data_IF_787707523737
#
_entry.id   IF_787707523737
#
_cell.length_a   1.000
_cell.length_b   1.000
_cell.length_c   1.000
_cell.angle_alpha   90.00
_cell.angle_beta   90.00
_cell.angle_gamma   90.00
#
_symmetry.space_group_name_H-M   'P 1'
#
loop_
_entity.id
_entity.type
_entity.pdbx_description
1 polymer ?
#
# COMPACT_ATOMS: atom_id res chain seq x y z
N UNK A 1 -84.69 12.26 2.39
CA UNK A 1 -84.06 12.52 1.43
C UNK A 1 -84.54 11.44 0.09
N UNK A 2 -84.86 11.82 -1.00
CA UNK A 2 -86.09 11.01 -2.18
C UNK A 2 -84.82 10.82 -3.18
N UNK A 3 -84.25 9.70 -3.09
CA UNK A 3 -82.98 9.17 -4.23
C UNK A 3 -84.15 8.71 -5.36
N UNK A 4 -84.15 9.80 -6.61
CA UNK A 4 -85.08 9.30 -7.60
C UNK A 4 -86.53 8.67 -7.01
N UNK A 5 -87.53 7.72 -8.10
CA UNK A 5 -88.52 7.19 -7.60
C UNK A 5 -88.80 6.29 -6.51
N UNK A 6 -88.31 6.00 -5.54
CA UNK A 6 -88.03 4.71 -4.84
C UNK A 6 -88.15 5.35 -3.41
N UNK A 7 -89.22 4.84 -2.82
CA UNK A 7 -89.80 4.84 -1.65
C UNK A 7 -89.25 3.83 -0.43
N UNK A 8 -88.20 4.32 0.40
CA UNK A 8 -87.67 3.05 1.14
C UNK A 8 -88.40 3.20 2.44
N UNK A 9 -88.47 2.21 2.83
CA UNK A 9 -89.40 2.18 4.01
C UNK A 9 -88.75 2.53 5.26
N UNK A 10 -88.71 2.22 6.93
CA UNK A 10 -88.18 3.16 7.78
C UNK A 10 -87.62 2.09 7.82
N UNK A 11 -87.76 0.61 7.68
CA UNK A 11 -86.58 -0.22 8.03
C UNK A 11 -85.76 -0.87 7.25
N UNK A 12 -85.82 0.36 5.74
CA UNK A 12 -84.54 0.14 4.59
C UNK A 12 -83.37 0.59 5.23
N UNK A 13 -84.40 1.99 5.80
CA UNK A 13 -83.82 3.01 5.83
C UNK A 13 -82.29 2.88 6.79
N UNK A 14 -82.94 1.95 8.01
CA UNK A 14 -81.84 1.67 9.10
C UNK A 14 -80.74 0.45 8.20
N UNK A 15 -81.21 -0.62 7.42
CA UNK A 15 -80.69 -1.35 7.00
C UNK A 15 -79.44 -0.74 6.32
N UNK A 16 -79.88 0.46 5.31
CA UNK A 16 -78.85 0.99 4.60
C UNK A 16 -77.76 1.92 5.07
N UNK A 17 -77.96 2.10 6.01
CA UNK A 17 -77.16 2.97 7.47
C UNK A 17 -76.02 1.87 7.81
N UNK A 18 -76.37 0.53 8.58
CA UNK A 18 -75.92 -0.36 9.01
C UNK A 18 -75.26 -0.76 7.98
N UNK A 19 -75.24 -1.24 6.54
CA UNK A 19 -74.46 -1.87 5.80
C UNK A 19 -73.71 -0.67 5.22
N UNK A 20 -73.34 0.67 4.58
CA UNK A 20 -72.79 1.73 4.97
C UNK A 20 -71.72 1.48 5.81
N UNK A 21 -71.61 1.36 7.08
CA UNK A 21 -70.97 1.08 8.85
C UNK A 21 -70.17 -0.29 8.64
N UNK A 22 -70.73 -1.00 8.12
CA UNK A 22 -70.25 -2.27 7.80
C UNK A 22 -69.23 -2.13 6.77
N UNK A 23 -69.47 -1.33 5.48
CA UNK A 23 -68.28 -1.51 4.46
C UNK A 23 -67.39 -0.62 5.01
N UNK A 24 -67.79 0.93 5.56
CA UNK A 24 -66.46 1.59 6.26
C UNK A 24 -65.71 0.65 7.15
N UNK A 25 -65.93 0.07 8.29
CA UNK A 25 -65.66 -0.61 8.90
C UNK A 25 -64.37 -1.54 8.11
N UNK A 26 -65.01 -2.59 6.82
CA UNK A 26 -64.18 -3.57 6.21
C UNK A 26 -63.12 -3.11 5.28
N UNK A 27 -63.38 -1.51 5.12
CA UNK A 27 -62.74 -0.71 3.90
C UNK A 27 -61.49 -0.41 5.02
N UNK A 28 -61.75 0.33 6.61
CA UNK A 28 -60.69 0.93 6.83
C UNK A 28 -59.64 -0.56 7.24
N UNK A 29 -60.73 -1.36 7.91
CA UNK A 29 -59.98 -3.08 8.65
C UNK A 29 -58.74 -3.37 7.09
N UNK A 30 -59.24 -3.03 5.64
CA UNK A 30 -58.46 -3.69 4.77
C UNK A 30 -57.11 -3.00 4.01
N UNK A 31 -58.36 -1.07 4.36
CA UNK A 31 -57.03 -0.31 3.31
C UNK A 31 -56.26 0.07 4.47
N UNK A 32 -56.42 0.87 5.40
CA UNK A 32 -55.62 1.42 6.21
C UNK A 32 -54.32 0.47 7.13
N UNK A 33 -55.39 -0.62 7.72
CA UNK A 33 -54.90 -1.72 8.71
C UNK A 33 -53.85 -2.45 7.36
N UNK A 34 -54.75 -3.02 6.39
CA UNK A 34 -53.62 -3.65 5.74
C UNK A 34 -52.76 -3.20 4.59
N UNK A 35 -52.25 -1.76 4.10
CA UNK A 35 -51.55 -1.37 3.36
C UNK A 35 -50.80 -0.55 4.78
N UNK A 36 -51.13 0.20 5.48
CA UNK A 36 -49.94 1.21 6.68
C UNK A 36 -49.26 0.64 7.55
N UNK A 37 -49.78 -0.51 7.95
CA UNK A 37 -49.28 -1.54 8.70
C UNK A 37 -47.63 -1.86 8.54
N UNK A 38 -47.80 -2.85 7.36
CA UNK A 38 -46.65 -3.30 7.00
C UNK A 38 -45.63 -2.13 6.76
N UNK A 39 -45.67 -0.74 5.84
CA UNK A 39 -45.01 0.28 5.61
C UNK A 39 -44.37 1.19 7.34
N UNK A 40 -45.38 0.89 7.85
CA UNK A 40 -45.42 1.46 9.14
C UNK A 40 -43.96 0.17 10.27
N UNK A 41 -43.92 -0.88 10.21
CA UNK A 41 -43.17 -1.89 10.56
C UNK A 41 -41.71 -2.10 10.15
N UNK A 42 -41.73 -1.21 8.69
CA UNK A 42 -40.41 -1.78 7.69
C UNK A 42 -39.67 -0.21 8.19
N UNK A 43 -40.61 0.47 8.18
CA UNK A 43 -40.11 2.25 8.95
C UNK A 43 -38.77 1.84 10.55
N UNK A 44 -39.68 1.25 11.08
CA UNK A 44 -39.44 1.09 12.64
C UNK A 44 -38.13 0.23 12.32
N UNK A 45 -38.76 -0.93 11.57
CA UNK A 45 -37.17 -2.34 11.31
C UNK A 45 -35.72 -1.41 11.25
N UNK A 46 -36.25 -0.60 10.01
CA UNK A 46 -35.14 0.05 9.43
C UNK A 46 -34.27 1.08 10.19
N UNK A 47 -35.33 1.89 11.44
CA UNK A 47 -34.55 2.97 11.90
C UNK A 47 -34.00 1.95 12.81
N UNK A 48 -34.32 0.91 13.51
CA UNK A 48 -33.64 0.28 14.80
C UNK A 48 -32.37 -0.35 14.35
N UNK A 49 -32.24 -0.91 12.46
CA UNK A 49 -30.88 -1.59 12.50
C UNK A 49 -29.97 -0.04 11.89
N UNK A 50 -30.51 1.02 11.91
CA UNK A 50 -29.61 2.20 11.82
C UNK A 50 -29.04 2.64 13.20
N UNK A 51 -30.11 2.58 14.42
CA UNK A 51 -29.33 2.67 15.62
C UNK A 51 -28.69 1.96 15.90
N UNK A 52 -28.54 0.18 15.29
CA UNK A 52 -27.43 -0.37 16.01
C UNK A 52 -26.45 0.13 14.94
N UNK A 53 -26.41 0.13 14.06
CA UNK A 53 -25.45 0.08 13.00
C UNK A 53 -24.55 1.86 14.23
N UNK A 54 -25.43 2.44 14.23
CA UNK A 54 -24.35 3.73 14.65
C UNK A 54 -24.27 3.46 16.23
N UNK A 55 -24.65 2.41 16.83
CA UNK A 55 -23.83 2.03 18.08
C UNK A 55 -22.92 0.96 17.97
N UNK A 56 -22.86 0.63 16.81
CA UNK A 56 -21.74 -0.85 16.39
C UNK A 56 -20.47 0.32 15.98
N UNK A 57 -20.84 1.25 15.22
CA UNK A 57 -19.60 2.21 14.85
C UNK A 57 -19.03 3.05 15.67
N UNK A 58 -19.78 3.30 17.28
CA UNK A 58 -19.28 4.57 17.90
C UNK A 58 -18.71 3.36 18.86
N UNK A 59 -18.96 2.52 19.15
CA UNK A 59 -17.88 1.40 19.80
C UNK A 59 -16.81 0.95 19.04
N UNK A 60 -16.66 0.56 17.55
CA UNK A 60 -15.72 0.77 17.21
C UNK A 60 -14.77 2.26 17.28
N UNK A 61 -15.27 2.88 16.76
CA UNK A 61 -14.51 4.09 17.63
C UNK A 61 -13.77 4.49 18.47
N UNK A 62 -14.86 3.98 19.40
CA UNK A 62 -13.84 4.27 21.37
C UNK A 62 -12.84 3.24 21.11
N UNK A 63 -12.78 2.29 21.01
CA UNK A 63 -11.72 1.01 20.85
C UNK A 63 -10.66 1.56 20.00
N UNK A 64 -10.85 2.12 19.19
CA UNK A 64 -10.16 2.44 17.85
C UNK A 64 -8.10 3.64 18.40
N UNK A 65 -9.03 4.39 19.60
CA UNK A 65 -8.13 4.89 20.62
C UNK A 65 -7.52 4.01 21.30
N UNK A 66 -7.91 3.41 22.21
CA UNK A 66 -6.92 2.01 23.09
C UNK A 66 -6.49 1.18 21.99
N UNK A 67 -6.72 0.32 20.84
CA UNK A 67 -6.35 0.21 19.62
C UNK A 67 -4.83 0.81 19.45
N UNK A 68 -4.93 2.11 19.06
CA UNK A 68 -3.92 3.00 18.83
C UNK A 68 -2.99 3.22 19.95
N UNK A 69 -3.07 3.70 20.95
CA UNK A 69 -2.57 3.35 22.45
C UNK A 69 -1.15 2.43 22.79
N UNK A 70 -2.47 0.90 22.28
CA UNK A 70 -1.63 -0.35 22.13
C UNK A 70 -0.89 -0.41 21.24
N UNK A 71 -0.91 0.10 19.91
CA UNK A 71 0.06 -0.07 19.09
C UNK A 71 1.31 0.66 19.21
N UNK A 72 0.84 1.66 19.97
CA UNK A 72 2.32 2.69 20.02
C UNK A 72 3.16 2.30 21.28
N UNK A 73 1.98 1.63 22.64
CA UNK A 73 3.16 0.76 23.81
C UNK A 73 3.81 -0.71 22.94
N UNK A 74 3.35 -1.09 21.88
CA UNK A 74 4.24 -2.15 21.20
C UNK A 74 5.38 -2.14 20.57
N UNK A 75 5.42 -0.70 20.14
CA UNK A 75 5.98 -0.25 19.24
C UNK A 75 7.55 0.27 19.91
N UNK A 76 6.95 0.98 21.09
CA UNK A 76 8.01 1.31 22.14
C UNK A 76 8.47 0.02 22.87
N UNK A 77 8.06 -0.49 23.00
CA UNK A 77 8.59 -1.65 23.76
C UNK A 77 9.26 -2.50 22.65
N UNK A 78 8.62 -2.70 21.28
CA UNK A 78 9.51 -3.18 20.45
C UNK A 78 11.23 -2.32 20.33
N UNK A 79 11.17 -1.17 20.01
CA UNK A 79 12.22 -0.49 19.37
C UNK A 79 13.18 -0.64 20.90
N UNK A 80 12.78 -0.57 22.18
CA UNK A 80 13.76 -0.69 23.65
C UNK A 80 13.94 -2.26 22.99
N UNK A 81 13.53 -3.35 22.68
CA UNK A 81 13.63 -4.46 22.65
C UNK A 81 15.01 -4.23 21.92
N UNK A 82 14.51 -4.16 20.47
CA UNK A 82 15.92 -3.94 19.47
C UNK A 82 17.26 -3.20 19.65
N UNK A 83 16.68 -2.07 20.88
CA UNK A 83 18.64 -1.37 21.46
C UNK A 83 18.85 -2.62 22.46
N UNK A 84 18.20 -3.34 23.21
CA UNK A 84 18.81 -4.05 24.29
C UNK A 84 19.49 -5.06 23.52
N UNK A 85 18.37 -5.82 22.38
CA UNK A 85 19.13 -6.83 21.45
C UNK A 85 20.42 -6.70 20.56
N UNK A 86 20.82 -5.23 20.63
CA UNK A 86 21.76 -4.81 19.47
C UNK A 86 22.03 -5.35 18.21
N UNK A 87 20.42 -4.75 18.07
CA UNK A 87 20.63 -5.46 16.60
C UNK A 87 21.29 -4.30 15.46
N UNK A 88 22.75 -4.49 15.27
CA UNK A 88 23.42 -3.75 14.72
C UNK A 88 24.06 -3.76 13.10
N UNK A 89 23.87 -5.37 12.76
CA UNK A 89 24.04 -6.00 11.63
C UNK A 89 22.55 -5.36 10.68
N UNK A 90 22.93 -4.03 9.93
CA UNK A 90 22.22 -3.39 9.17
C UNK A 90 23.03 -3.95 7.80
N UNK A 91 22.04 -5.12 6.75
CA UNK A 91 22.03 -4.84 4.95
C UNK A 91 23.19 -6.26 5.23
N UNK A 92 23.77 -6.86 3.84
CA UNK A 92 23.90 -8.09 3.69
C UNK A 92 25.52 -8.51 3.99
N UNK A 93 26.32 -7.26 3.38
CA UNK A 93 27.55 -7.21 3.50
C UNK A 93 27.86 -7.59 5.04
N UNK A 94 27.78 -6.38 6.19
CA UNK A 94 28.53 -6.66 7.49
C UNK A 94 27.75 -8.52 8.37
N UNK A 95 26.59 -9.24 7.93
CA UNK A 95 26.22 -9.81 8.06
C UNK A 95 27.25 -11.14 7.87
N UNK A 96 27.71 -11.41 6.17
CA UNK A 96 28.48 -12.08 5.33
C UNK A 96 29.54 -11.79 6.16
N UNK A 97 30.59 -10.45 6.62
CA UNK A 97 31.75 -10.53 7.35
C UNK A 97 31.52 -11.31 8.42
N UNK A 98 30.25 -10.94 9.23
CA UNK A 98 30.12 -11.72 11.01
C UNK A 98 29.84 -13.28 10.39
N UNK A 99 29.13 -13.71 9.55
CA UNK A 99 29.02 -14.90 9.57
C UNK A 99 30.14 -16.09 9.19
N UNK A 100 31.76 -15.23 9.17
CA UNK A 100 32.43 -16.54 8.64
C UNK A 100 32.74 -17.14 9.67
N UNK A 101 32.99 -18.43 9.74
CA UNK A 101 33.67 -19.20 10.59
C UNK A 101 34.81 -18.80 11.32
N UNK A 102 35.03 -18.77 12.84
CA UNK A 102 36.16 -18.26 13.58
C UNK A 102 37.26 -19.21 13.49
N UNK A 103 36.87 -20.60 13.55
CA UNK A 103 37.95 -21.48 13.90
C UNK A 103 38.43 -21.63 12.34
N UNK A 104 39.86 -21.85 11.80
CA UNK A 104 40.23 -22.34 10.64
C UNK A 104 39.99 -23.55 10.41
N UNK A 105 39.96 -24.62 11.27
CA UNK A 105 39.44 -25.77 10.96
C UNK A 105 37.93 -25.81 10.11
N UNK A 106 37.33 -25.11 10.38
CA UNK A 106 36.06 -24.86 9.20
C UNK A 106 36.59 -24.67 8.03
N UNK A 107 36.05 -24.98 6.61
CA UNK A 107 36.26 -24.77 5.19
C UNK A 107 34.68 -24.50 4.93
N UNK A 108 34.25 -23.52 4.62
CA UNK A 108 32.73 -22.60 4.08
C UNK A 108 33.36 -23.58 2.38
N UNK A 109 32.47 -24.48 1.89
CA UNK A 109 32.49 -24.78 1.16
C UNK A 109 31.35 -24.03 -0.17
N UNK A 110 30.35 -23.69 0.64
CA UNK A 110 29.49 -22.59 -0.27
C UNK A 110 28.67 -21.70 0.36
N UNK A 111 28.77 -20.19 0.15
CA UNK A 111 28.13 -19.67 0.93
C UNK A 111 27.26 -18.92 -0.58
N UNK A 112 25.73 -19.37 -0.55
CA UNK A 112 24.95 -18.82 -1.74
C UNK A 112 23.56 -17.97 -1.07
N UNK A 113 23.62 -17.11 -1.96
CA UNK A 113 22.25 -15.81 -1.45
C UNK A 113 21.12 -17.12 -2.49
N UNK A 114 19.91 -16.95 -1.72
CA UNK A 114 18.55 -17.45 -2.48
C UNK A 114 17.75 -16.45 -3.27
N UNK A 115 17.15 -16.69 -4.11
CA UNK A 115 16.04 -15.26 -4.02
C UNK A 115 15.35 -14.45 -2.72
N UNK A 116 15.16 -13.45 -2.73
CA UNK A 116 14.30 -12.83 -1.21
C UNK A 116 13.33 -13.32 -1.51
N UNK A 117 12.59 -13.73 -0.36
CA UNK A 117 11.30 -13.76 0.28
C UNK A 117 10.64 -12.82 0.70
N UNK A 118 9.61 -12.33 0.49
CA UNK A 118 8.39 -11.26 1.16
C UNK A 118 7.40 -11.68 1.68
N UNK A 119 7.35 -11.60 2.92
CA UNK A 119 7.04 -12.16 4.15
C UNK A 119 6.30 -11.16 4.60
N UNK A 120 5.35 -10.00 4.31
CA UNK A 120 5.14 -9.13 5.13
C UNK A 120 4.83 -9.57 6.26
N UNK A 121 5.37 -8.58 7.46
CA UNK A 121 6.02 -6.80 7.11
C UNK A 121 7.69 -7.09 7.37
N UNK A 122 8.65 -8.51 6.96
CA UNK A 122 9.64 -8.85 6.67
C UNK A 122 9.94 -8.82 5.19
N UNK A 123 11.16 -8.65 5.05
CA UNK A 123 11.84 -9.61 3.37
C UNK A 123 13.28 -10.23 4.41
N UNK A 124 13.03 -11.40 3.85
CA UNK A 124 13.41 -12.69 4.27
C UNK A 124 14.87 -12.79 3.07
N UNK A 125 16.06 -12.79 3.53
CA UNK A 125 17.45 -13.09 2.61
C UNK A 125 17.71 -14.60 3.07
N UNK A 126 17.35 -15.41 2.31
CA UNK A 126 17.87 -16.55 2.16
C UNK A 126 19.31 -17.00 1.66
N UNK A 127 20.46 -17.91 3.10
CA UNK A 127 21.72 -17.93 2.15
C UNK A 127 21.76 -19.71 2.64
N UNK A 128 22.14 -20.13 1.39
CA UNK A 128 22.63 -21.81 1.43
C UNK A 128 24.26 -21.43 2.02
N UNK A 129 24.26 -22.23 2.82
CA UNK A 129 25.67 -22.40 3.54
C UNK A 129 25.86 -23.96 3.79
N UNK A 130 27.05 -24.15 3.13
CA UNK A 130 28.18 -25.69 3.45
C UNK A 130 29.03 -25.63 4.14
N UNK A 131 29.45 -25.95 4.88
CA UNK A 131 30.62 -26.05 5.14
C UNK A 131 31.33 -27.86 5.73
N UNK A 132 32.66 -27.50 5.98
CA UNK A 132 33.08 -28.84 6.24
C UNK A 132 34.07 -28.54 7.26
N UNK A 133 35.03 -29.51 8.42
CA UNK A 133 35.63 -29.33 9.12
C UNK A 133 34.89 -30.57 10.27
N UNK A 134 35.28 -30.18 11.55
CA UNK A 134 35.82 -31.23 12.94
C UNK A 134 34.39 -31.24 13.52
N UNK A 135 33.08 -32.27 13.42
CA UNK A 135 31.98 -31.78 14.54
C UNK A 135 32.03 -30.63 15.63
N UNK A 136 32.74 -30.89 16.45
CA UNK A 136 32.47 -29.96 17.37
C UNK A 136 32.88 -28.65 17.44
N UNK A 137 33.65 -27.98 15.83
CA UNK A 137 34.22 -27.12 15.17
C UNK A 137 32.70 -26.61 15.11
N UNK A 138 31.98 -27.37 14.04
CA UNK A 138 30.58 -26.92 13.27
C UNK A 138 29.50 -26.70 14.15
N UNK A 139 29.70 -27.06 15.62
CA UNK A 139 28.58 -27.05 16.84
C UNK A 139 29.07 -25.28 17.34
N UNK A 140 30.47 -25.11 17.34
CA UNK A 140 30.59 -23.70 17.51
C UNK A 140 30.33 -22.68 16.62
N UNK A 141 30.32 -23.14 15.33
CA UNK A 141 29.70 -22.13 14.33
C UNK A 141 28.37 -22.07 13.71
N UNK A 142 27.67 -23.32 14.52
CA UNK A 142 25.98 -22.70 14.66
C UNK A 142 25.84 -22.01 15.72
N UNK A 143 26.53 -21.87 16.97
CA UNK A 143 26.15 -21.22 18.05
C UNK A 143 27.12 -19.73 17.81
N UNK A 144 27.79 -19.70 16.65
CA UNK A 144 28.09 -18.34 16.58
C UNK A 144 27.11 -17.32 15.81
N UNK A 145 26.08 -18.44 14.93
CA UNK A 145 25.75 -18.02 13.89
C UNK A 145 24.68 -17.65 14.72
N UNK A 146 23.98 -18.36 15.49
CA UNK A 146 22.43 -17.93 16.43
C UNK A 146 22.83 -16.97 17.65
N UNK A 147 24.27 -16.02 17.96
CA UNK A 147 24.44 -15.34 18.76
C UNK A 147 24.77 -14.40 18.02
N UNK A 148 24.86 -14.23 16.62
CA UNK A 148 24.95 -12.87 15.80
C UNK A 148 24.05 -12.06 16.41
N UNK A 149 24.02 -10.62 16.34
CA UNK A 149 23.08 -9.41 16.25
C UNK A 149 22.03 -9.14 15.05
N UNK A 150 21.87 -10.06 14.89
CA UNK A 150 20.82 -9.96 13.70
C UNK A 150 19.76 -11.27 13.43
N UNK A 151 18.55 -11.15 13.37
CA UNK A 151 17.26 -11.63 13.43
C UNK A 151 17.76 -12.80 12.01
N UNK A 152 18.01 -13.89 12.77
CA UNK A 152 18.58 -15.05 11.87
C UNK A 152 17.68 -16.12 12.17
N UNK A 153 17.43 -17.28 11.16
CA UNK A 153 17.23 -18.49 11.78
C UNK A 153 17.91 -19.30 10.84
N UNK A 154 18.39 -20.48 11.45
CA UNK A 154 18.58 -21.81 10.78
C UNK A 154 17.80 -23.07 10.70
N UNK A 155 17.76 -23.29 9.46
CA UNK A 155 16.23 -24.11 8.92
C UNK A 155 17.43 -25.44 7.98
N UNK A 156 16.82 -26.58 7.57
CA UNK A 156 17.28 -27.43 6.96
C UNK A 156 18.61 -27.93 7.22
N UNK A 157 18.71 -28.46 8.62
CA UNK A 157 20.47 -28.81 8.64
C UNK A 157 20.40 -30.06 8.37
N UNK A 158 21.14 -30.49 7.23
CA UNK A 158 21.78 -31.60 7.36
C UNK A 158 23.44 -31.97 7.42
N UNK A 159 23.39 -33.05 8.41
CA UNK A 159 25.09 -33.33 8.78
C UNK A 159 25.41 -34.80 8.14
N UNK A 160 26.45 -34.91 7.59
CA UNK A 160 26.42 -35.74 6.66
C UNK A 160 28.18 -36.16 6.74
N UNK A 161 28.41 -37.68 6.98
CA UNK A 161 30.06 -37.83 7.49
C UNK A 161 30.47 -38.25 6.75
N UNK A 162 31.76 -37.91 6.10
CA UNK A 162 32.87 -37.67 4.89
C UNK A 162 33.68 -39.20 4.78
N UNK A 163 33.50 -40.24 4.15
CA UNK A 163 33.82 -41.19 4.03
C UNK A 163 35.70 -40.55 3.39
N UNK A 164 36.33 -41.13 4.42
CA UNK A 164 38.13 -41.27 3.91
C UNK A 164 38.69 -40.32 4.76
N UNK A 165 38.03 -39.83 5.81
CA UNK A 165 38.84 -38.03 6.71
C UNK A 165 38.46 -38.69 7.98
N UNK A 166 39.03 -38.82 8.88
CA UNK A 166 38.95 -39.18 10.39
C UNK A 166 38.73 -37.97 11.26
N UNK A 167 37.07 -38.26 11.61
CA UNK A 167 36.40 -36.85 11.99
C UNK A 167 35.52 -35.93 11.42
N UNK A 168 35.73 -35.90 10.11
CA UNK A 168 35.25 -34.46 9.30
C UNK A 168 33.72 -35.08 8.83
N UNK A 169 33.00 -34.11 9.39
CA UNK A 169 31.55 -33.96 8.46
C UNK A 169 31.30 -32.29 7.82
N UNK A 170 30.48 -32.97 6.37
CA UNK A 170 30.25 -31.40 5.93
C UNK A 170 28.30 -31.57 6.21
N UNK A 171 28.25 -30.15 6.28
CA UNK A 171 26.94 -29.73 6.97
C UNK A 171 26.36 -28.97 5.84
N UNK A 172 24.89 -28.86 5.22
CA UNK A 172 24.19 -27.87 4.82
C UNK A 172 22.98 -27.40 5.34
N UNK A 173 23.00 -26.64 5.66
CA UNK A 173 21.98 -25.30 6.18
C UNK A 173 21.24 -24.46 5.32
N UNK A 174 20.10 -23.53 5.49
CA UNK A 174 19.81 -22.23 5.05
C UNK A 174 19.74 -21.72 6.50
N UNK A 175 20.25 -20.24 5.86
CA UNK A 175 20.08 -19.02 7.51
C UNK A 175 19.44 -18.29 6.25
N UNK A 176 17.80 -17.94 6.86
CA UNK A 176 17.40 -16.71 6.83
C UNK A 176 17.76 -15.69 7.66
N UNK A 177 18.21 -14.41 6.85
CA UNK A 177 18.24 -13.07 7.66
C UNK A 177 17.02 -12.17 7.42
N UNK A 178 16.62 -12.05 8.45
CA UNK A 178 15.24 -10.92 8.56
C UNK A 178 15.62 -9.76 8.47
N UNK A 179 14.78 -8.89 7.75
CA UNK A 179 14.96 -6.96 7.39
C UNK A 179 13.63 -6.95 7.58
N UNK A 180 13.69 -5.92 8.52
CA UNK A 180 12.24 -5.21 8.72
C UNK A 180 11.64 -4.26 7.97
N UNK A 181 12.80 -3.93 6.79
CA UNK A 181 13.05 -3.12 5.83
C UNK A 181 12.59 -1.52 6.38
N UNK A 182 13.45 -0.40 5.71
CA UNK A 182 12.97 0.77 5.78
C UNK A 182 11.64 1.30 5.29
N UNK A 183 10.81 1.41 5.79
CA UNK A 183 9.28 1.76 5.33
C UNK A 183 8.26 1.18 5.14
N UNK A 184 8.11 0.12 5.91
CA UNK A 184 7.02 -0.60 6.26
C UNK A 184 6.29 -0.52 7.78
N UNK A 185 5.50 0.35 8.06
CA UNK A 185 5.19 0.35 9.35
C UNK A 185 4.67 -1.44 9.99
N UNK A 186 5.14 -1.53 10.73
CA UNK A 186 4.91 -3.07 11.23
C UNK A 186 3.75 -3.22 11.96
N UNK A 187 2.57 -4.16 11.25
CA UNK A 187 1.71 -4.52 11.58
C UNK A 187 1.46 -5.14 13.20
N UNK A 188 0.32 -4.69 14.19
CA UNK A 188 0.74 -4.02 15.68
C UNK A 188 0.33 -6.25 15.90
N UNK A 189 0.12 -7.06 14.85
CA UNK A 189 0.10 -7.67 14.98
C UNK A 189 1.27 -9.39 15.54
N UNK A 190 2.77 -8.48 15.39
CA UNK A 190 3.43 -9.51 15.28
C UNK A 190 4.23 -9.27 16.41
N UNK A 191 3.95 -8.93 17.96
CA UNK A 191 4.49 -8.87 19.40
C UNK A 191 4.26 -10.46 19.84
N UNK A 192 3.94 -11.60 19.09
CA UNK A 192 3.63 -12.71 19.30
C UNK A 192 4.93 -13.57 19.24
N UNK A 193 5.99 -13.86 18.92
CA UNK A 193 6.74 -14.71 18.76
C UNK A 193 7.57 -14.42 20.36
N UNK A 194 7.47 -15.69 21.17
CA UNK A 194 8.40 -16.20 21.90
C UNK A 194 9.81 -15.97 21.49
N UNK A 195 10.84 -15.10 21.97
CA UNK A 195 12.11 -15.46 21.76
C UNK A 195 13.34 -16.27 22.65
N UNK A 196 12.44 -17.19 23.10
CA UNK A 196 12.61 -18.26 24.41
C UNK A 196 13.17 -19.59 23.51
N UNK A 197 13.82 -20.22 23.85
CA UNK A 197 14.24 -21.77 23.73
C UNK A 197 12.97 -22.44 23.78
N UNK A 198 11.57 -22.66 22.41
CA UNK A 198 11.27 -24.08 23.16
C UNK A 198 11.93 -24.75 23.13
N UNK A 199 12.06 -26.08 24.09
CA UNK A 199 12.82 -26.99 24.56
C UNK A 199 11.69 -28.01 23.52
N UNK A 200 11.67 -28.33 22.79
CA UNK A 200 10.97 -29.53 21.65
C UNK A 200 10.57 -31.11 23.15
N UNK A 201 11.73 -31.14 23.59
CA UNK A 201 11.51 -31.84 24.81
C UNK A 201 11.17 -31.71 26.05
N UNK A 202 10.32 -30.66 26.38
CA UNK A 202 9.67 -30.92 27.77
C UNK A 202 8.81 -31.18 27.73
N UNK A 203 7.91 -32.10 28.49
CA UNK A 203 6.72 -33.01 28.40
C UNK A 203 5.81 -31.95 28.94
N UNK A 204 4.44 -31.62 28.13
CA UNK A 204 3.84 -31.20 28.89
C UNK A 204 3.41 -31.40 30.46
N UNK A 205 3.57 -29.90 31.15
CA UNK A 205 3.53 -30.18 32.44
C UNK A 205 1.86 -30.67 32.31
N UNK A 206 1.60 -32.21 33.20
CA UNK A 206 0.51 -32.84 33.43
C UNK A 206 0.40 -34.40 32.88
N UNK A 207 1.79 -34.74 32.81
CA UNK A 207 2.04 -36.14 32.12
C UNK A 207 2.42 -36.82 33.80
N UNK A 208 1.18 -37.03 34.60
CA UNK A 208 2.03 -37.86 36.05
C UNK A 208 1.20 -39.46 35.21
N UNK A 209 2.53 -39.93 35.37
CA UNK A 209 2.31 -41.50 34.91
C UNK A 209 1.99 -42.38 36.08
N UNK A 210 0.72 -42.25 36.32
CA UNK A 210 0.26 -42.98 37.38
C UNK A 210 0.46 -44.85 36.86
N UNK A 211 1.32 -45.16 37.71
CA UNK A 211 1.97 -46.47 37.52
C UNK A 211 0.28 -47.37 38.52
N UNK A 212 0.23 -48.76 37.72
CA UNK A 212 -0.24 -49.79 38.81
C UNK A 212 0.35 -50.87 37.66
N UNK A 213 1.19 -51.91 38.19
CA UNK A 213 1.05 -52.77 37.70
C UNK A 213 0.30 -54.12 37.17
N UNK A 214 0.69 -55.11 36.58
CA UNK A 214 0.20 -56.69 37.10
C UNK A 214 0.18 -57.12 35.45
N UNK A 215 0.93 -58.20 35.67
CA UNK A 215 1.04 -59.65 35.15
C UNK A 215 0.15 -59.56 33.76
N UNK A 216 1.23 -60.68 32.95
CA UNK A 216 0.53 -61.36 32.16
C UNK A 216 0.99 -62.33 30.67
N UNK A 217 1.23 -62.68 30.68
CA UNK A 217 1.91 -64.02 30.07
C UNK A 217 0.80 -63.59 28.73
N UNK A 218 1.67 -64.20 27.00
CA UNK A 218 1.04 -64.92 26.90
C UNK A 218 0.57 -64.82 24.90
N UNK A 219 1.46 -65.26 23.70
CA UNK A 219 1.07 -65.64 22.85
C UNK A 219 1.85 -64.45 21.47
N UNK A 220 2.75 -65.17 20.76
CA UNK A 220 3.04 -65.18 19.32
C UNK A 220 2.03 -65.78 18.59
N UNK A 221 2.14 -65.91 17.17
CA UNK A 221 2.01 -64.71 16.15
C UNK A 221 0.70 -64.65 14.99
N UNK A 222 0.95 -64.25 14.43
CA UNK A 222 0.86 -64.82 13.15
C UNK A 222 -0.52 -63.91 11.89
N UNK A 223 -0.05 -63.64 10.78
CA UNK A 223 -0.41 -63.52 9.28
C UNK A 223 -1.70 -62.34 9.10
N UNK A 224 -1.45 -61.76 8.44
CA UNK A 224 -1.63 -61.46 6.99
C UNK A 224 -2.64 -61.45 6.48
N UNK A 225 -2.38 -60.15 5.70
CA UNK A 225 -3.63 -60.12 4.32
C UNK A 225 -3.03 -58.62 3.70
N UNK A 226 -2.47 -58.40 2.48
CA UNK A 226 -2.79 -58.15 1.53
C UNK A 226 -3.98 -56.76 1.22
N UNK A 227 -3.55 -55.72 0.65
CA UNK A 227 -4.13 -54.99 -0.62
C UNK A 227 -3.70 -53.56 -0.75
N UNK A 228 -3.38 -53.05 -2.10
CA UNK A 228 -3.86 -52.00 -2.59
C UNK A 228 -2.61 -51.02 -2.82
N UNK A 229 -1.65 -51.23 -3.65
CA UNK A 229 -1.24 -50.15 -4.18
C UNK A 229 -1.90 -49.25 -5.35
N UNK A 230 -2.61 -47.88 -5.76
CA UNK A 230 -2.54 -47.15 -6.51
C UNK A 230 -2.16 -46.25 -6.61
N UNK A 231 -0.48 -46.01 -7.43
CA UNK A 231 -0.09 -44.32 -7.60
C UNK A 231 -0.56 -43.54 -8.77
N UNK A 232 -1.25 -42.68 -8.69
CA UNK A 232 -2.11 -42.18 -10.03
C UNK A 232 -1.08 -41.28 -10.55
N UNK A 233 -0.58 -41.76 -11.98
CA UNK A 233 0.19 -41.01 -13.10
C UNK A 233 0.14 -40.15 -13.25
N UNK A 234 1.56 -39.10 -13.35
CA UNK A 234 1.27 -37.47 -14.03
C UNK A 234 0.41 -37.70 -15.72
N UNK A 235 0.22 -36.69 -15.61
CA UNK A 235 0.51 -36.66 -17.09
C UNK A 235 0.56 -34.78 -17.65
N UNK A 236 1.65 -34.58 -17.96
CA UNK A 236 2.00 -33.23 -17.98
C UNK A 236 2.44 -33.34 -19.47
N UNK A 237 1.07 -32.32 -20.04
CA UNK A 237 0.86 -32.03 -21.51
C UNK A 237 1.62 -31.08 -22.11
N UNK A 238 2.82 -31.54 -22.97
CA UNK A 238 3.59 -30.89 -23.66
C UNK A 238 3.62 -30.20 -24.68
N UNK A 239 3.22 -28.46 -25.01
CA UNK A 239 2.48 -27.91 -25.84
C UNK A 239 3.48 -27.56 -26.72
N UNK A 240 3.97 -27.78 -27.71
CA UNK A 240 5.14 -27.27 -28.84
C UNK A 240 4.23 -26.30 -29.61
N UNK A 241 4.79 -25.23 -29.90
CA UNK A 241 4.46 -24.16 -30.56
C UNK A 241 5.40 -23.56 -30.89
N UNK A 242 5.28 -24.01 -32.39
CA UNK A 242 6.37 -23.53 -33.50
C UNK A 242 6.11 -22.27 -33.55
N UNK A 243 7.18 -21.49 -33.50
CA UNK A 243 7.21 -20.02 -33.78
C UNK A 243 7.77 -19.46 -35.40
N UNK A 244 6.88 -18.97 -36.07
CA UNK A 244 6.99 -18.15 -37.30
C UNK A 244 7.78 -17.01 -37.42
N UNK A 245 9.37 -16.89 -37.75
CA UNK A 245 10.24 -15.79 -38.39
C UNK A 245 9.56 -15.21 -39.38
N UNK A 246 8.49 -14.33 -39.45
CA UNK A 246 9.04 -12.95 -40.31
C UNK A 246 8.89 -11.66 -40.68
N UNK A 247 10.09 -11.45 -40.78
CA UNK A 247 10.95 -9.92 -40.60
C UNK A 247 10.76 -9.11 -41.94
N UNK A 248 9.64 -8.10 -41.94
CA UNK A 248 9.35 -7.47 -42.88
C UNK A 248 10.71 -6.71 -43.47
N UNK A 249 11.04 -6.45 -44.63
CA UNK A 249 12.16 -5.94 -45.10
C UNK A 249 12.13 -4.16 -44.96
N UNK A 250 13.24 -3.66 -44.32
CA UNK A 250 13.81 -2.21 -44.40
C UNK A 250 13.32 -1.21 -45.42
N UNK A 251 12.21 -0.38 -44.53
CA UNK A 251 11.90 0.80 -45.76
C UNK A 251 13.19 1.48 -46.07
N UNK A 252 13.02 1.82 -47.45
CA UNK A 252 14.34 2.97 -47.87
C UNK A 252 14.58 4.19 -47.21
N UNK A 253 15.85 5.02 -47.12
CA UNK A 253 15.13 6.72 -46.69
C UNK A 253 14.80 6.89 -47.79
N UNK A 254 14.66 8.60 -47.18
CA UNK A 254 13.60 9.78 -48.09
C UNK A 254 14.67 10.33 -48.34
N UNK A 255 14.95 10.95 -50.04
CA UNK A 255 15.31 11.04 -50.54
C UNK A 255 15.39 12.76 -50.31
N UNK A 256 16.69 13.62 -50.24
CA UNK A 256 16.99 15.28 -49.70
C UNK A 256 15.83 15.92 -50.88
N UNK A 257 15.25 16.91 -50.42
CA UNK A 257 14.51 17.98 -51.05
C UNK A 257 15.74 19.27 -51.16
N UNK A 258 15.70 20.04 -52.28
CA UNK A 258 16.21 21.04 -52.31
C UNK A 258 15.34 22.25 -52.55
N UNK A 259 16.23 23.87 -51.34
CA UNK A 259 16.07 24.69 -52.15
C UNK A 259 14.61 25.57 -51.43
N UNK A 260 14.54 26.59 -50.73
CA UNK A 260 13.78 27.43 -50.73
C UNK A 260 15.02 28.76 -49.42
N UNK A 261 14.66 29.99 -50.32
CA UNK A 261 15.48 31.50 -49.78
C UNK A 261 15.82 31.70 -48.40
N UNK A 262 16.44 32.55 -48.38
CA UNK A 262 16.39 33.15 -47.04
C UNK A 262 16.04 34.26 -46.50
N UNK A 263 15.04 34.02 -45.51
CA UNK A 263 14.25 35.13 -44.69
C UNK A 263 14.98 35.63 -43.56
N UNK A 264 14.90 36.89 -43.43
CA UNK A 264 15.32 37.68 -42.05
C UNK A 264 14.90 37.00 -40.61
N UNK A 265 16.07 36.86 -40.24
CA UNK A 265 16.40 36.61 -38.79
C UNK A 265 16.02 37.83 -38.25
N UNK A 266 15.26 37.50 -37.22
CA UNK A 266 14.98 38.83 -36.22
C UNK A 266 16.24 39.04 -35.35
N UNK A 267 16.68 40.45 -34.84
CA UNK A 267 17.98 40.64 -33.94
C UNK A 267 17.74 39.88 -32.63
N UNK A 268 18.23 39.10 -32.28
CA UNK A 268 18.62 38.67 -31.15
C UNK A 268 19.08 40.00 -30.20
N UNK A 269 18.13 40.02 -28.95
CA UNK A 269 19.13 40.62 -28.14
C UNK A 269 20.35 40.27 -27.40
N UNK A 270 21.34 41.11 -27.20
CA UNK A 270 22.81 40.68 -26.29
C UNK A 270 22.88 39.73 -25.74
N UNK A 271 23.77 39.15 -25.78
CA UNK A 271 23.51 37.82 -24.51
C UNK A 271 24.17 38.37 -23.17
N UNK A 272 23.40 38.27 -22.46
CA UNK A 272 23.37 39.03 -20.90
C UNK A 272 23.79 37.77 -20.14
N UNK A 273 24.95 37.68 -19.35
CA UNK A 273 25.32 36.70 -18.12
C UNK A 273 25.23 36.01 -18.11
N UNK A 274 26.18 34.84 -18.85
CA UNK A 274 26.19 33.33 -19.10
C UNK A 274 26.49 33.09 -17.41
N UNK A 275 25.93 32.91 -16.22
CA UNK A 275 26.11 32.37 -15.32
C UNK A 275 25.19 31.73 -14.15
N UNK A 276 23.91 31.80 -14.09
CA UNK A 276 22.83 31.31 -13.34
C UNK A 276 21.22 30.78 -13.89
N UNK A 277 21.32 29.10 -14.07
CA UNK A 277 19.91 29.20 -14.72
C UNK A 277 18.64 29.82 -13.61
N UNK A 278 17.81 30.99 -14.66
CA UNK A 278 17.25 31.34 -13.67
C UNK A 278 16.52 30.69 -12.15
N UNK A 279 16.40 31.40 -11.14
CA UNK A 279 15.63 30.83 -10.43
C UNK A 279 14.68 31.16 -10.14
N UNK A 280 13.68 30.54 -10.66
CA UNK A 280 12.07 31.13 -10.70
C UNK A 280 11.38 29.82 -9.21
N UNK A 281 10.12 30.82 -8.90
CA UNK A 281 9.50 30.09 -8.77
C UNK A 281 8.36 29.79 -9.20
N UNK A 282 7.20 29.14 -8.87
CA UNK A 282 5.85 29.03 -9.75
C UNK A 282 4.97 30.02 -10.57
N UNK A 283 4.73 29.85 -11.78
CA UNK A 283 3.52 31.08 -12.06
C UNK A 283 2.52 31.39 -11.19
N UNK A 284 2.04 32.33 -11.26
CA UNK A 284 0.67 33.12 -10.79
C UNK A 284 -0.04 32.95 -11.64
N UNK A 285 -1.39 32.70 -11.73
CA UNK A 285 -2.70 32.80 -12.28
C UNK A 285 -3.28 34.29 -13.04
N UNK A 286 -2.95 35.48 -13.56
CA UNK A 286 -3.34 36.66 -13.40
C UNK A 286 -4.98 36.79 -14.21
N UNK A 287 -5.50 37.61 -14.53
CA UNK A 287 -6.84 37.79 -15.46
C UNK A 287 -6.23 37.52 -17.08
N UNK A 288 -5.32 37.82 -16.95
CA UNK A 288 -4.63 37.90 -18.41
C UNK A 288 -3.53 37.11 -18.78
N UNK A 289 -3.57 35.55 -18.00
CA UNK A 289 -2.86 34.68 -18.25
C UNK A 289 -1.62 34.86 -16.79
N UNK A 290 -0.63 33.40 -17.58
CA UNK A 290 0.70 33.04 -16.03
C UNK A 290 1.48 33.85 -15.99
N UNK A 291 1.13 34.80 -14.99
CA UNK A 291 2.72 35.55 -14.60
C UNK A 291 3.57 35.22 -13.95
N UNK A 292 4.86 35.33 -14.21
CA UNK A 292 6.23 34.62 -13.67
C UNK A 292 5.92 35.07 -11.65
N UNK A 293 6.48 33.89 -10.94
CA UNK A 293 6.31 34.03 -9.59
C UNK A 293 7.95 35.20 -9.36
N UNK A 294 7.94 35.11 -7.58
CA UNK A 294 8.37 36.26 -7.64
C UNK A 294 9.65 35.02 -7.53
N UNK A 295 11.32 36.58 -7.39
CA UNK A 295 12.06 35.06 -7.72
C UNK A 295 11.91 34.32 -6.25
N UNK A 296 12.80 33.31 -6.57
CA UNK A 296 13.21 32.59 -5.12
C UNK A 296 14.26 33.07 -4.10
N UNK A 297 13.61 32.91 -2.92
CA UNK A 297 14.14 33.44 -1.56
C UNK A 297 14.39 31.95 -0.86
N UNK A 298 16.11 31.95 -0.34
CA UNK A 298 15.56 30.41 0.50
C UNK A 298 15.31 30.89 1.62
N UNK A 299 13.98 29.79 1.88
CA UNK A 299 13.44 29.72 3.36
C UNK A 299 14.67 29.83 4.34
N UNK A 300 14.31 30.78 5.33
CA UNK A 300 15.02 30.95 6.37
C UNK A 300 15.53 29.31 6.96
N UNK A 301 16.50 28.91 7.13
CA UNK A 301 16.76 27.87 8.16
C UNK A 301 16.16 27.90 9.30
N UNK A 302 15.14 27.00 9.62
CA UNK A 302 14.44 27.36 10.96
C UNK A 302 13.33 26.39 11.12
N UNK A 303 12.48 25.94 11.87
CA UNK A 303 11.60 25.00 12.66
C UNK A 303 10.54 25.03 11.87
N UNK A 304 10.33 25.51 11.16
CA UNK A 304 8.80 25.70 10.22
C UNK A 304 8.89 24.88 8.97
N UNK A 305 7.57 24.49 8.50
CA UNK A 305 7.30 23.56 7.71
C UNK A 305 6.79 24.85 6.21
N UNK A 306 7.77 23.92 5.15
CA UNK A 306 8.28 24.95 4.18
C UNK A 306 6.86 24.65 2.88
N UNK A 307 6.46 25.55 2.33
CA UNK A 307 5.37 25.14 1.45
C UNK A 307 6.00 24.73 -0.31
N UNK A 308 4.88 24.10 -0.61
CA UNK A 308 5.71 23.37 -2.02
C UNK A 308 5.96 24.54 -3.04
N UNK A 309 5.07 25.95 -2.92
CA UNK A 309 5.17 27.24 -4.19
C UNK A 309 6.13 28.12 -3.65
N UNK A 310 6.73 27.90 -2.25
CA UNK A 310 7.72 28.70 -1.37
C UNK A 310 9.76 27.71 -1.92
N UNK A 311 9.46 26.31 -2.34
CA UNK A 311 10.22 25.52 -3.11
C UNK A 311 10.52 26.35 -4.52
N UNK A 312 12.29 25.66 -4.14
CA UNK A 312 12.77 25.76 -5.76
C UNK A 312 12.43 25.10 -6.66
N UNK A 313 11.93 26.07 -7.77
CA UNK A 313 12.03 25.00 -8.93
C UNK A 313 12.45 24.64 -9.93
N UNK A 314 13.03 22.97 -10.66
CA UNK A 314 14.32 22.87 -11.36
C UNK A 314 13.40 23.00 -13.01
N UNK A 315 12.31 21.93 -12.68
CA UNK A 315 11.54 22.11 -14.19
C UNK A 315 9.76 22.37 -13.67
N UNK A 316 9.33 22.47 -14.87
CA UNK A 316 8.12 23.08 -15.15
C UNK A 316 7.43 22.87 -16.06
N UNK A 317 6.80 21.54 -16.76
CA UNK A 317 6.42 21.01 -18.11
C UNK A 317 4.89 21.06 -17.80
N UNK A 318 4.08 21.64 -18.51
CA UNK A 318 2.34 21.43 -18.30
C UNK A 318 2.23 22.38 -17.38
N UNK A 319 1.88 23.77 -17.64
CA UNK A 319 2.72 24.72 -16.43
C UNK A 319 1.25 24.44 -15.36
N UNK A 320 2.46 24.20 -13.78
CA UNK A 320 2.10 23.95 -13.10
C UNK A 320 1.53 25.54 -12.27
N UNK A 321 0.78 25.88 -12.00
CA UNK A 321 1.01 27.52 -11.37
C UNK A 321 0.01 27.56 -9.35
N UNK A 322 0.30 28.50 -9.07
CA UNK A 322 0.03 28.90 -7.81
C UNK A 322 -1.62 29.39 -7.87
N UNK A 323 -2.62 29.22 -7.09
CA UNK A 323 -4.26 29.17 -6.96
C UNK A 323 -4.30 30.62 -5.99
N UNK A 324 -4.91 31.65 -6.93
CA UNK A 324 -5.35 32.57 -5.82
C UNK A 324 -6.12 32.74 -5.18
N UNK A 325 -7.24 31.39 -5.26
CA UNK A 325 -8.08 30.52 -4.51
C UNK A 325 -7.77 29.84 -3.56
N UNK A 326 -8.31 29.43 -2.55
CA UNK A 326 -8.05 27.94 -2.27
C UNK A 326 -8.94 26.95 -3.45
N UNK A 327 -8.32 25.77 -3.54
CA UNK A 327 -9.12 24.61 -3.95
C UNK A 327 -9.69 24.06 -3.58
N UNK A 328 -10.86 23.81 -4.26
CA UNK A 328 -12.17 23.02 -3.62
C UNK A 328 -12.12 21.60 -4.09
N UNK A 329 -11.92 20.55 -2.93
CA UNK A 329 -11.72 19.12 -3.35
C UNK A 329 -12.65 18.71 -2.95
N UNK A 330 -13.87 17.83 -3.56
CA UNK A 330 -15.09 17.30 -2.93
C UNK A 330 -15.76 18.06 -1.61
N UNK A 331 -15.59 18.96 -1.74
CA UNK A 331 -16.68 20.54 -0.76
C UNK A 331 -15.47 20.82 0.24
N UNK A 332 -14.60 20.11 0.17
CA UNK A 332 -13.41 20.76 0.87
C UNK A 332 -12.29 21.70 0.52
N UNK A 333 -12.42 22.60 1.32
CA UNK A 333 -12.15 24.39 0.54
C UNK A 333 -10.27 24.30 1.15
N UNK A 334 -8.97 23.67 0.30
CA UNK A 334 -7.89 23.99 0.99
C UNK A 334 -7.12 25.26 0.46
N UNK A 335 -6.28 25.43 1.27
CA UNK A 335 -5.67 27.14 0.73
C UNK A 335 -4.28 26.43 0.31
N UNK A 336 -3.07 27.70 -0.35
CA UNK A 336 -2.03 27.00 -0.66
C UNK A 336 -2.00 26.19 -1.73
N UNK A 337 -2.50 26.34 -2.68
CA UNK A 337 -2.60 25.26 -3.71
C UNK A 337 -2.22 25.72 -4.88
N UNK A 338 -1.71 24.40 -5.68
CA UNK A 338 -0.57 24.42 -6.91
C UNK A 338 -1.72 23.79 -7.83
N UNK A 339 -2.42 24.68 -9.05
CA UNK A 339 -3.11 23.56 -10.02
C UNK A 339 -2.09 23.54 -11.31
N UNK A 340 -2.78 22.71 -12.15
CA UNK A 340 -2.21 22.16 -13.50
C UNK A 340 -3.19 21.88 -14.09
N UNK A 341 -3.95 22.65 -15.34
CA UNK A 341 -4.80 22.19 -16.20
C UNK A 341 -4.62 21.28 -17.45
N UNK A 342 -5.47 20.46 -17.42
CA UNK A 342 -4.77 18.80 -18.04
C UNK A 342 -5.89 18.59 -19.17
N UNK A 343 -5.86 17.85 -20.07
CA UNK A 343 -6.96 17.89 -20.91
C UNK A 343 -6.16 16.43 -22.16
N UNK A 344 -7.41 16.06 -22.88
CA UNK A 344 -6.94 14.66 -23.80
C UNK A 344 -5.53 15.25 -24.89
N UNK A 345 -5.39 16.85 -25.06
CA UNK A 345 -4.63 17.50 -26.08
C UNK A 345 -3.44 18.02 -24.79
N UNK A 346 -3.25 18.07 -23.74
CA UNK A 346 -2.38 17.77 -22.83
C UNK A 346 -2.14 17.14 -21.69
N UNK A 347 -1.89 15.86 -21.96
CA UNK A 347 -2.32 14.76 -21.05
C UNK A 347 -1.25 14.58 -20.14
N UNK A 348 0.06 15.28 -20.36
CA UNK A 348 1.36 14.40 -19.35
C UNK A 348 1.53 16.34 -18.52
N UNK A 349 2.06 16.68 -17.60
CA UNK A 349 2.53 17.23 -17.04
C UNK A 349 3.50 16.95 -15.75
N UNK A 350 4.78 17.61 -15.45
CA UNK A 350 5.70 17.20 -14.60
C UNK A 350 6.25 18.82 -13.91
N UNK A 351 6.51 18.42 -12.39
CA UNK A 351 7.10 19.51 -11.86
C UNK A 351 7.97 19.01 -11.13
N UNK A 352 9.06 19.37 -10.82
CA UNK A 352 10.20 19.00 -10.74
C UNK A 352 11.29 20.00 -9.50
N UNK A 353 11.17 19.99 -7.91
CA UNK A 353 11.80 20.63 -6.95
C UNK A 353 12.70 20.39 -6.28
N UNK A 354 13.79 20.85 -5.65
CA UNK A 354 15.04 20.62 -5.14
C UNK A 354 14.49 21.34 -3.58
N UNK A 355 15.02 19.48 -3.01
CA UNK A 355 14.47 19.92 -1.90
C UNK A 355 16.30 19.61 -0.75
N UNK A 356 17.39 19.23 -1.79
CA UNK A 356 18.90 19.74 -1.00
C UNK A 356 18.82 18.40 0.09
N UNK A 357 18.22 17.17 0.23
CA UNK A 357 17.95 17.00 1.48
C UNK A 357 17.71 17.48 3.37
N UNK A 358 17.12 18.48 2.83
CA UNK A 358 16.86 19.06 4.57
C UNK A 358 15.19 18.41 5.02
N UNK A 359 14.97 17.81 4.14
CA UNK A 359 13.19 17.50 4.71
C UNK A 359 13.25 15.83 5.20
N UNK A 360 12.74 15.76 6.32
CA UNK A 360 12.18 14.26 6.38
C UNK A 360 10.91 13.65 5.78
N UNK A 361 9.88 14.76 5.55
CA UNK A 361 8.26 14.34 5.49
C UNK A 361 7.49 15.11 4.72
N UNK A 362 6.95 14.46 3.96
CA UNK A 362 6.15 15.86 2.51
C UNK A 362 4.42 15.70 3.25
N UNK A 363 3.74 16.21 3.51
CA UNK A 363 2.25 16.01 3.95
C UNK A 363 1.13 17.25 2.88
N UNK A 364 0.47 16.60 2.89
CA UNK A 364 -0.44 17.74 2.07
C UNK A 364 -1.75 16.77 0.88
N UNK A 365 -2.48 17.38 0.04
CA UNK A 365 -3.51 16.50 -0.57
C UNK A 365 -3.13 16.88 -1.88
N UNK A 366 -3.57 15.72 -3.08
CA UNK A 366 -4.24 15.48 -4.38
C UNK A 366 -5.22 15.49 -4.24
N UNK A 367 -5.96 16.02 -5.42
CA UNK A 367 -7.31 16.03 -5.99
C UNK A 367 -7.82 17.18 -7.36
N UNK A 368 -8.85 16.65 -7.83
CA UNK A 368 -9.00 17.62 -8.55
C UNK A 368 -9.72 18.43 -8.47
N UNK A 369 -10.09 19.83 -8.47
CA UNK A 369 -11.00 21.00 -8.47
C UNK A 369 -12.14 20.79 -8.61
N UNK A 370 -13.43 20.99 -7.52
CA UNK A 370 -14.65 20.87 -7.86
C UNK A 370 -15.20 21.42 -9.10
N UNK A 371 -14.63 22.65 -9.64
CA UNK A 371 -15.06 23.59 -10.87
C UNK A 371 -14.64 22.51 -12.08
N UNK A 372 -14.10 21.34 -12.23
CA UNK A 372 -13.98 20.34 -12.98
C UNK A 372 -14.59 19.10 -12.42
N UNK A 373 -15.93 18.94 -11.92
CA UNK A 373 -16.38 17.81 -11.40
C UNK A 373 -16.91 17.17 -12.50
N UNK A 374 -17.50 17.58 -13.43
CA UNK A 374 -18.07 16.92 -14.78
C UNK A 374 -16.70 16.59 -15.68
N UNK A 375 -15.65 16.76 -15.63
CA UNK A 375 -14.76 16.66 -16.69
C UNK A 375 -14.84 14.68 -17.02
N UNK A 376 -14.55 14.52 -18.19
CA UNK A 376 -14.60 12.95 -18.35
C UNK A 376 -12.99 12.22 -18.04
N UNK A 377 -12.43 13.21 -17.43
CA UNK A 377 -11.19 12.68 -17.38
C UNK A 377 -10.62 12.79 -16.20
N UNK A 378 -9.59 11.45 -15.95
CA UNK A 378 -9.35 10.93 -14.68
C UNK A 378 -7.76 11.51 -14.34
N UNK A 379 -6.89 11.77 -13.63
CA UNK A 379 -5.43 11.89 -13.41
C UNK A 379 -5.02 10.60 -12.18
N UNK A 380 -3.82 10.34 -13.29
CA UNK A 380 -2.90 9.66 -12.25
C UNK A 380 -1.90 10.49 -11.31
N UNK A 381 -1.53 10.35 -10.65
CA UNK A 381 -0.36 11.53 -9.70
C UNK A 381 0.17 10.38 -9.50
N UNK A 382 1.57 10.80 -9.61
CA UNK A 382 3.10 9.36 -9.48
C UNK A 382 4.21 11.00 -8.71
N UNK A 383 4.47 10.64 -7.89
CA UNK A 383 5.79 11.26 -7.25
C UNK A 383 7.20 10.59 -7.11
N UNK A 384 8.00 10.89 -7.86
CA UNK A 384 9.42 9.86 -7.64
C UNK A 384 10.46 10.78 -6.91
N UNK A 385 11.04 10.65 -6.12
CA UNK A 385 12.15 10.93 -4.78
C UNK A 385 13.45 10.46 -5.45
N UNK A 386 14.63 11.34 -6.10
CA UNK A 386 15.31 11.01 -6.72
C UNK A 386 15.38 9.85 -7.56
N UNK A 387 14.43 10.10 -8.58
CA UNK A 387 14.31 9.19 -9.55
C UNK A 387 13.71 7.66 -9.16
N UNK A 388 13.40 7.65 -7.74
CA UNK A 388 12.46 6.23 -7.08
C UNK A 388 11.40 6.84 -6.88
N UNK A 389 10.28 5.92 -7.53
CA UNK A 389 9.20 6.16 -7.38
C UNK A 389 8.53 5.80 -5.54
N UNK A 390 7.67 7.05 -5.14
CA UNK A 390 7.38 7.15 -3.82
C UNK A 390 5.81 7.05 -3.55
N UNK A 391 5.38 7.40 -4.52
CA UNK A 391 3.57 7.04 -4.16
C UNK A 391 3.02 7.61 -5.89
N UNK A 392 1.78 6.40 -6.26
CA UNK A 392 1.05 6.26 -7.45
C UNK A 392 -0.38 6.52 -6.83
N UNK A 393 -1.54 7.03 -7.54
CA UNK A 393 -2.95 7.08 -7.38
C UNK A 393 -2.90 8.07 -8.01
N UNK A 394 -4.60 7.38 -8.49
CA UNK A 394 -5.65 7.45 -9.39
C UNK A 394 -6.43 8.18 -8.93
N UNK A 395 -7.26 9.36 -9.62
CA UNK A 395 -8.35 10.28 -9.01
C UNK A 395 -9.21 10.49 -10.11
N UNK A 396 -10.29 10.86 -9.88
CA UNK A 396 -11.27 10.77 -10.97
C UNK A 396 -11.95 12.13 -10.40
N UNK A 397 -12.84 12.92 -11.10
CA UNK A 397 -14.10 14.38 -10.49
C UNK A 397 -14.50 13.76 -9.66
N UNK A 398 -14.77 14.69 -8.62
CA UNK A 398 -15.36 14.32 -6.93
C UNK A 398 -15.38 13.38 -6.79
N UNK A 399 -13.78 12.93 -6.73
CA UNK A 399 -13.38 11.55 -5.75
C UNK A 399 -12.68 12.77 -4.50
N UNK A 400 -12.62 11.96 -3.23
CA UNK A 400 -12.25 12.48 -2.12
C UNK A 400 -10.56 12.65 -2.44
N UNK A 401 -10.30 14.03 -1.80
CA UNK A 401 -8.66 14.40 -2.38
C UNK A 401 -7.80 13.23 -1.52
N UNK A 402 -6.78 12.70 -2.43
CA UNK A 402 -5.92 11.36 -1.83
C UNK A 402 -4.91 12.41 -0.76
N UNK A 403 -4.69 11.80 0.37
CA UNK A 403 -3.92 12.76 1.12
C UNK A 403 -2.64 12.00 1.20
N UNK A 404 -1.37 12.81 1.15
CA UNK A 404 -0.41 12.47 0.78
C UNK A 404 0.61 12.22 2.09
N UNK A 405 1.26 11.50 2.54
CA UNK A 405 2.38 11.56 4.27
C UNK A 405 3.10 10.61 3.71
N UNK A 406 4.69 11.22 3.29
CA UNK A 406 5.91 10.47 2.46
C UNK A 406 7.04 10.94 3.29
N UNK A 407 7.55 10.26 3.55
CA UNK A 407 9.16 10.35 4.08
C UNK A 407 10.32 10.65 2.91
N UNK A 408 10.73 11.27 3.60
CA UNK A 408 11.75 12.26 2.62
C UNK A 408 13.80 12.48 3.43
N UNK A 409 13.46 10.62 4.00
CA UNK A 409 15.03 10.66 4.23
C UNK A 409 15.60 11.25 2.94
N UNK A 410 17.09 12.10 2.86
CA UNK A 410 18.10 12.15 2.66
C UNK A 410 17.60 12.31 0.71
N UNK A 411 16.37 13.06 0.28
CA UNK A 411 15.89 13.35 -0.61
C UNK A 411 16.35 14.44 -1.19
N UNK A 412 17.03 14.60 -2.11
CA UNK A 412 17.46 15.73 -3.30
C UNK A 412 16.20 16.16 -3.93
N UNK A 413 15.56 15.43 -4.66
CA UNK A 413 14.98 16.45 -5.71
C UNK A 413 13.78 15.60 -5.49
N UNK A 414 12.27 15.92 -5.57
CA UNK A 414 11.10 15.11 -5.91
C UNK A 414 10.47 15.91 -7.32
N UNK A 415 9.76 15.04 -7.93
CA UNK A 415 9.19 15.21 -9.27
C UNK A 415 7.39 14.79 -8.91
N UNK A 416 6.69 15.42 -9.24
CA UNK A 416 5.33 15.16 -9.41
C UNK A 416 5.15 15.11 -10.78
N UNK A 417 4.58 13.93 -10.95
CA UNK A 417 3.71 13.70 -12.50
C UNK A 417 2.65 13.82 -12.31
N UNK A 418 1.87 14.21 -13.14
CA UNK A 418 0.49 14.14 -13.36
C UNK A 418 0.09 13.88 -15.02
N UNK A 419 -0.96 12.58 -15.54
CA UNK A 419 -1.01 12.07 -16.64
C UNK A 419 -2.74 12.46 -16.44
N UNK A 420 -3.05 13.39 -17.26
CA UNK A 420 -4.17 12.48 -17.62
C UNK A 420 -4.88 11.48 -18.22
N UNK A 421 -5.52 11.01 -18.17
CA UNK A 421 -6.55 9.51 -19.12
C UNK A 421 -7.74 9.86 -18.93
N UNK A 422 -8.55 8.94 -19.83
CA UNK A 422 -9.69 9.00 -20.33
C UNK A 422 -10.15 7.92 -18.81
N UNK A 423 -11.53 8.28 -18.28
CA UNK A 423 -11.92 8.37 -17.10
C UNK A 423 -13.25 8.05 -16.97
N UNK A 424 -13.74 8.70 -17.45
CA UNK A 424 -15.37 8.08 -17.96
C UNK A 424 -16.56 8.92 -18.45
N UNK A 425 -17.90 9.41 -18.35
CA UNK A 425 -18.74 9.81 -18.69
C UNK A 425 -18.51 11.32 -18.11
N UNK A 426 -18.69 12.10 -19.23
CA UNK A 426 -18.72 14.07 -18.76
C UNK A 426 -18.44 14.61 -19.84
N UNK A 427 -19.16 15.90 -19.50
CA UNK A 427 -19.37 16.72 -20.89
C UNK A 427 -18.51 17.20 -21.40
N UNK A 428 -17.28 17.48 -20.57
CA UNK A 428 -16.01 18.03 -21.56
C UNK A 428 -14.66 17.21 -20.72
N UNK A 429 -13.28 17.26 -21.64
CA UNK A 429 -12.57 16.73 -21.22
C UNK A 429 -11.11 16.87 -20.34
N UNK A 430 -11.53 18.37 -20.13
CA UNK A 430 -10.35 19.04 -19.16
C UNK A 430 -10.66 18.88 -18.02
N UNK A 431 -9.13 19.13 -17.15
CA UNK A 431 -9.23 19.00 -15.59
C UNK A 431 -8.62 20.08 -14.96
N UNK A 432 -8.87 20.62 -14.10
CA UNK A 432 -8.06 21.04 -13.31
C UNK A 432 -7.49 20.09 -11.80
N UNK A 433 -6.32 19.49 -12.45
CA UNK A 433 -5.79 18.82 -11.13
C UNK A 433 -4.66 20.05 -10.01
N UNK A 434 -4.99 19.73 -8.75
CA UNK A 434 -4.52 20.31 -8.22
C UNK A 434 -3.51 19.43 -6.61
N UNK A 435 -2.51 19.90 -6.25
CA UNK A 435 -1.67 20.02 -5.43
C UNK A 435 -1.95 20.77 -4.18
N UNK A 436 -2.57 20.19 -3.29
CA UNK A 436 -3.32 21.52 -1.94
C UNK A 436 -2.76 21.28 -0.81
N UNK A 437 -2.02 22.46 -0.08
CA UNK A 437 -1.53 22.41 1.38
C UNK A 437 -0.85 21.38 1.33
N UNK A 438 0.07 21.14 0.38
CA UNK A 438 1.56 20.77 0.51
C UNK A 438 2.74 21.34 1.25
N UNK A 439 3.64 20.57 2.26
CA UNK A 439 4.40 21.47 2.99
C UNK A 439 5.52 20.32 3.66
N UNK A 440 6.31 20.88 3.97
CA UNK A 440 7.53 20.03 3.73
C UNK A 440 7.96 20.15 5.43
N UNK A 441 8.37 19.75 6.50
CA UNK A 441 8.65 18.91 7.49
C UNK A 441 10.30 18.97 7.08
N UNK A 442 10.87 20.03 8.39
CA UNK A 442 12.66 19.59 7.92
C UNK A 442 13.04 18.42 9.07
N UNK A 443 14.53 17.80 8.88
CA UNK A 443 14.55 17.08 9.91
C UNK A 443 14.78 17.23 11.39
N UNK A 444 14.16 17.05 12.52
CA UNK A 444 14.49 17.53 13.28
C UNK A 444 16.01 17.24 14.05
#
# INVERSE_FOLDING_TARGET
MKFGTYQFSRREKILLVLLVVVVGIIFFNYVVLGQQLPAYRDLRGRLKAGQERLAAARQAAASAAELAKKADQARAAWEAARLHLGFTLRGTAPFLEAAQPRDQSLQVLAFRPLPVEKRDPFRVYPYEVTVSGPYPALQDYISQLESLPALTAIHNLKILARQGNNAAVEASFIIDLYDLGEGNPLPAAVALFPSGRVDGFTPPAGAVAAGDGANGAGASPGQGETAGNKPASLSTASVSGTVPQNLPPASPAPAGNPGTNPATQPVLASPADVGQAPQYTLPRLAKDGLVPGPAFQEPLAGNGDVWLEELRVLRNVGPFYVLKRPAALAGMNLGRSIGVTLSKDKTKAELKVDLRGRYTRLQGYAGIDDSFANSSGKVKVTIFADGRQLYQGEIRPGDYPQYLDLPLFLVQQLTFSLEWQAGGIGDYDQLLATLASLHFSPAD
#
